data_IF_103898575475
#
_entry.id   IF_103898575475
#
_cell.length_a   1.000
_cell.length_b   1.000
_cell.length_c   1.000
_cell.angle_alpha   90.00
_cell.angle_beta   90.00
_cell.angle_gamma   90.00
#
_symmetry.space_group_name_H-M   'P 1'
#
loop_
_entity.id
_entity.type
_entity.pdbx_description
1 polymer ?
#
# COMPACT_ATOMS: atom_id res chain seq x y z
N UNK A 1 17.01 1.75 -26.98
CA UNK A 1 16.71 0.60 -26.50
C UNK A 1 16.15 0.23 -25.63
N UNK A 2 14.34 -0.05 -25.10
CA UNK A 2 14.73 -0.44 -23.63
C UNK A 2 15.25 -1.27 -23.16
N UNK A 3 16.13 -0.74 -21.72
CA UNK A 3 16.76 -1.85 -21.36
C UNK A 3 15.71 -2.18 -19.83
N UNK A 4 15.45 -3.21 -19.87
CA UNK A 4 14.78 -3.82 -19.01
C UNK A 4 16.13 -4.01 -17.85
N UNK A 5 16.97 -3.95 -18.10
CA UNK A 5 18.11 -4.41 -17.01
C UNK A 5 18.41 -3.53 -16.09
N UNK A 6 17.67 -2.75 -15.28
CA UNK A 6 17.84 -2.29 -13.88
C UNK A 6 17.30 -3.03 -13.07
N UNK A 7 17.86 -3.80 -12.41
CA UNK A 7 17.67 -4.41 -11.15
C UNK A 7 16.13 -3.83 -10.35
N UNK A 8 15.97 -2.47 -10.16
CA UNK A 8 14.82 -2.15 -9.40
C UNK A 8 13.46 -2.48 -10.21
N UNK A 9 13.94 -2.35 -11.59
CA UNK A 9 12.74 -2.43 -12.68
C UNK A 9 12.03 -3.82 -12.53
N UNK A 10 12.98 -5.01 -12.23
CA UNK A 10 12.20 -6.29 -12.02
C UNK A 10 11.56 -6.55 -10.92
N UNK A 11 12.21 -5.64 -9.84
CA UNK A 11 11.73 -5.67 -8.51
C UNK A 11 10.19 -5.42 -8.46
N UNK A 12 9.90 -4.24 -8.97
CA UNK A 12 8.81 -4.11 -9.29
C UNK A 12 7.34 -4.71 -9.88
N UNK A 13 8.29 -4.46 -10.63
CA UNK A 13 7.70 -5.30 -12.53
C UNK A 13 7.04 -6.96 -11.24
N UNK A 14 8.36 -7.40 -10.57
CA UNK A 14 7.36 -8.86 -10.04
C UNK A 14 6.40 -8.46 -8.62
N UNK A 15 6.38 -7.53 -8.11
CA UNK A 15 5.69 -6.57 -7.09
C UNK A 15 3.81 -6.72 -7.50
N UNK A 16 3.82 -6.05 -9.00
CA UNK A 16 3.02 -6.09 -9.76
C UNK A 16 2.31 -7.81 -10.34
N UNK A 17 3.25 -8.12 -10.58
CA UNK A 17 2.42 -9.57 -10.63
C UNK A 17 2.32 -10.72 -9.51
N UNK A 18 2.94 -10.47 -8.60
CA UNK A 18 2.58 -11.28 -7.42
C UNK A 18 1.28 -10.55 -6.35
N UNK A 19 1.24 -9.44 -6.48
CA UNK A 19 -0.21 -8.82 -5.94
C UNK A 19 -1.21 -9.61 -6.63
N UNK A 20 -1.76 -10.08 -7.59
CA UNK A 20 -2.90 -11.07 -7.96
C UNK A 20 -2.98 -12.34 -7.27
N UNK A 21 -1.84 -12.95 -6.83
CA UNK A 21 -1.38 -14.28 -6.52
C UNK A 21 -1.85 -14.16 -5.50
N UNK A 22 -1.20 -13.03 -4.38
CA UNK A 22 -1.53 -13.09 -3.29
C UNK A 22 -3.30 -12.62 -2.89
N UNK A 23 -4.13 -12.14 -3.73
CA UNK A 23 -5.16 -11.86 -3.79
C UNK A 23 -6.39 -13.37 -3.85
N UNK A 24 -5.67 -14.24 -4.72
CA UNK A 24 -6.24 -15.29 -5.36
C UNK A 24 -5.99 -16.29 -4.16
N UNK A 25 -4.80 -16.61 -2.85
CA UNK A 25 -4.21 -16.97 -2.13
C UNK A 25 -5.14 -16.66 -0.74
N UNK A 26 -5.57 -15.36 -0.75
CA UNK A 26 -6.78 -15.17 0.15
C UNK A 26 -8.10 -15.55 -0.14
N UNK A 27 -8.53 -15.30 -1.59
CA UNK A 27 -10.12 -15.84 -2.20
C UNK A 27 -10.31 -17.44 -2.11
N UNK A 28 -9.06 -18.06 -1.82
CA UNK A 28 -9.15 -19.27 -1.71
C UNK A 28 -9.76 -20.09 -0.21
N UNK A 29 -9.24 -19.12 0.66
CA UNK A 29 -10.13 -19.43 2.22
C UNK A 29 -9.29 -20.20 2.94
N UNK A 30 -8.17 -21.16 2.25
CA UNK A 30 -7.44 -22.37 2.70
C UNK A 30 -6.74 -21.69 4.04
N UNK A 31 -7.47 -22.10 5.22
CA UNK A 31 -5.83 -22.07 6.58
C UNK A 31 -4.97 -22.49 6.39
N UNK A 32 -4.93 -23.67 6.22
CA UNK A 32 -4.02 -24.70 5.81
C UNK A 32 -2.49 -24.46 5.08
N UNK A 33 -2.51 -23.71 4.17
CA UNK A 33 -1.70 -23.51 3.37
C UNK A 33 -1.84 -21.88 2.80
N UNK A 34 -3.21 -21.65 2.11
CA UNK A 34 -3.49 -20.67 1.66
C UNK A 34 -3.11 -19.14 2.20
N UNK A 35 -3.40 -18.81 2.88
CA UNK A 35 -3.38 -17.71 3.78
C UNK A 35 -1.25 -17.61 4.30
N UNK A 36 -0.86 -18.58 4.69
CA UNK A 36 0.76 -18.75 5.03
C UNK A 36 1.10 -18.39 3.64
N UNK A 37 0.89 -18.89 2.55
CA UNK A 37 1.70 -18.88 1.42
C UNK A 37 1.26 -16.69 0.87
N UNK A 38 0.30 -16.35 1.25
CA UNK A 38 -0.48 -15.39 1.22
C UNK A 38 0.25 -14.24 2.18
N UNK A 39 0.60 -14.69 3.17
CA UNK A 39 1.52 -14.01 4.55
C UNK A 39 2.87 -13.75 3.67
N UNK A 40 3.44 -14.70 3.55
CA UNK A 40 5.09 -14.78 2.85
C UNK A 40 4.72 -13.88 1.71
N UNK A 41 4.29 -14.55 0.53
CA UNK A 41 4.34 -13.43 -0.53
C UNK A 41 3.97 -11.90 -0.17
N UNK A 42 3.13 -11.65 0.74
CA UNK A 42 3.00 -9.94 1.09
C UNK A 42 3.97 -9.34 1.50
N UNK A 43 4.66 -10.55 2.62
CA UNK A 43 5.51 -9.86 3.57
C UNK A 43 7.27 -9.57 2.61
N UNK A 44 7.22 -10.41 1.67
CA UNK A 44 8.56 -10.69 0.57
C UNK A 44 8.05 -9.35 -0.39
N UNK A 45 6.92 -8.93 -0.66
CA UNK A 45 6.86 -7.55 -1.69
C UNK A 45 6.88 -6.37 -1.25
N UNK A 46 6.68 -6.74 0.32
CA UNK A 46 6.26 -5.62 1.33
C UNK A 46 8.25 -4.69 1.31
N UNK A 47 8.88 -6.11 1.56
CA UNK A 47 10.34 -5.66 2.25
C UNK A 47 10.68 -5.48 0.91
N UNK A 48 10.62 -6.02 -0.42
CA UNK A 48 11.55 -5.99 -1.77
C UNK A 48 11.50 -4.18 -2.16
N UNK A 49 9.75 -3.76 -1.94
CA UNK A 49 9.62 -2.47 -1.74
C UNK A 49 10.67 -1.12 -1.13
N UNK A 50 10.83 -1.72 0.12
CA UNK A 50 11.58 -0.92 0.90
C UNK A 50 13.12 -0.56 0.69
N UNK A 51 13.27 -2.00 0.17
CA UNK A 51 14.80 -2.25 -0.30
C UNK A 51 14.95 -1.53 -1.65
N UNK A 52 13.56 -1.08 -2.19
CA UNK A 52 14.23 -0.79 -3.90
C UNK A 52 14.34 0.60 -3.80
N UNK A 53 13.51 1.28 -2.79
CA UNK A 53 13.38 2.64 -2.48
C UNK A 53 14.65 3.22 -1.60
N UNK A 54 15.28 2.17 -1.10
CA UNK A 54 16.51 2.45 -0.53
C UNK A 54 17.72 2.28 -1.23
N UNK A 55 17.58 1.59 -2.57
CA UNK A 55 18.89 0.82 -3.27
C UNK A 55 18.86 2.26 -4.82
N UNK A 56 17.85 2.50 -4.96
CA UNK A 56 17.74 3.76 -5.85
C UNK A 56 17.80 4.92 -5.51
N UNK A 57 17.84 5.81 -4.35
CA UNK A 57 18.40 6.42 -3.25
C UNK A 57 20.12 6.64 -3.27
N UNK A 58 20.31 5.67 -3.02
CA UNK A 58 22.07 5.10 -2.70
C UNK A 58 22.83 5.37 -4.29
N UNK A 59 22.43 4.46 -4.98
CA UNK A 59 23.16 4.35 -6.19
C UNK A 59 22.90 5.12 -6.69
N UNK A 60 21.82 6.59 -6.85
CA UNK A 60 21.53 7.56 -8.24
C UNK A 60 21.09 7.00 -9.12
N UNK A 61 20.54 5.72 -9.66
CA UNK A 61 20.59 5.00 -10.69
C UNK A 61 18.46 5.08 -11.06
N UNK A 62 17.94 6.07 -11.42
CA UNK A 62 16.62 6.28 -11.73
C UNK A 62 16.69 5.85 -12.72
N UNK A 63 15.41 5.27 -13.45
CA UNK A 63 14.99 4.66 -14.12
C UNK A 63 13.48 5.41 -14.65
N UNK A 64 13.52 6.08 -15.82
CA UNK A 64 12.59 7.11 -15.79
C UNK A 64 10.80 5.66 -16.10
N UNK A 65 11.35 4.61 -16.05
CA UNK A 65 10.09 3.53 -16.39
C UNK A 65 9.95 3.15 -14.94
N UNK A 66 10.88 2.78 -14.19
CA UNK A 66 10.77 2.77 -12.59
C UNK A 66 9.88 3.55 -12.19
N UNK A 67 10.65 4.85 -11.95
CA UNK A 67 9.86 5.61 -11.70
C UNK A 67 8.33 6.10 -11.69
N UNK A 68 8.03 5.41 -12.96
CA UNK A 68 6.07 5.58 -13.27
C UNK A 68 5.59 4.75 -12.74
N UNK A 69 6.16 3.11 -12.87
CA UNK A 69 5.34 1.90 -12.30
C UNK A 69 5.56 1.90 -10.35
N UNK A 70 6.80 2.56 -9.72
CA UNK A 70 6.72 2.22 -8.24
C UNK A 70 5.54 2.91 -7.65
N UNK A 71 4.74 4.35 -7.99
CA UNK A 71 3.27 4.65 -7.57
C UNK A 71 1.93 3.59 -8.20
N UNK A 72 2.48 3.13 -9.08
CA UNK A 72 1.25 2.17 -9.17
C UNK A 72 1.33 0.76 -8.71
N UNK A 73 2.70 -0.25 -8.73
CA UNK A 73 2.80 -1.32 -7.56
C UNK A 73 2.61 -0.84 -6.27
N UNK A 74 2.94 -0.05 -5.57
CA UNK A 74 2.26 0.05 -4.14
C UNK A 74 0.50 0.50 -4.31
N UNK A 75 -0.01 1.12 -5.16
CA UNK A 75 -1.28 1.14 -4.84
C UNK A 75 -1.95 -0.19 -5.03
N UNK A 76 -1.63 -1.19 -6.09
CA UNK A 76 -1.67 -2.29 -6.53
C UNK A 76 -2.02 -3.02 -5.55
N UNK A 77 -0.56 -3.12 -4.55
CA UNK A 77 -0.48 -4.14 -3.53
C UNK A 77 -1.56 -3.83 -2.93
N UNK A 78 -1.52 -3.23 -2.30
CA UNK A 78 -2.20 -2.40 -1.15
C UNK A 78 -4.16 -2.11 -1.23
N UNK A 79 -4.21 -2.13 -1.99
CA UNK A 79 -5.60 -1.90 -3.00
C UNK A 79 -5.92 -3.37 -3.35
N UNK A 80 -5.10 -4.25 -3.68
CA UNK A 80 -5.81 -5.75 -3.71
C UNK A 80 -5.87 -6.87 -2.46
N UNK A 81 -4.76 -6.37 -1.86
CA UNK A 81 -5.50 -6.85 -0.48
C UNK A 81 -6.28 -6.60 0.20
N UNK A 82 -6.44 -5.18 0.49
CA UNK A 82 -8.07 -4.77 1.07
C UNK A 82 -8.93 -5.56 0.92
N UNK A 83 -9.03 -5.72 -1.11
CA UNK A 83 -10.09 -6.11 -1.55
C UNK A 83 -10.39 -7.73 -1.24
N UNK A 84 -9.01 -8.39 -1.55
CA UNK A 84 -9.53 -9.80 -1.37
C UNK A 84 -9.84 -9.98 0.33
N UNK A 85 -9.66 -9.23 1.28
CA UNK A 85 -9.70 -9.14 2.47
C UNK A 85 -10.93 -8.96 2.61
N UNK A 86 -11.59 -7.86 1.99
CA UNK A 86 -12.81 -7.96 1.97
C UNK A 86 -14.15 -9.21 1.63
N UNK A 87 -13.84 -9.66 0.84
CA UNK A 87 -14.29 -10.98 0.16
C UNK A 87 -14.33 -11.93 1.21
N UNK A 88 -13.49 -11.98 2.42
CA UNK A 88 -13.22 -13.08 3.50
C UNK A 88 -13.42 -12.76 4.88
N UNK A 89 -13.27 -11.24 5.39
CA UNK A 89 -13.51 -10.50 6.42
C UNK A 89 -14.71 -11.06 6.86
N UNK A 90 -15.21 -11.30 8.33
CA UNK A 90 -16.04 -11.39 8.44
C UNK A 90 -16.86 -10.09 9.99
N UNK A 91 -15.78 -9.58 9.80
CA UNK A 91 -15.58 -8.34 11.04
C UNK A 91 -16.92 -6.75 10.48
N UNK A 92 -17.33 -7.16 9.16
CA UNK A 92 -18.23 -6.54 8.55
C UNK A 92 -17.50 -4.94 8.31
N UNK A 93 -18.71 -3.85 9.06
CA UNK A 93 -17.87 -2.17 9.43
C UNK A 93 -17.01 -2.48 9.49
N UNK A 94 -16.11 -2.98 10.69
CA UNK A 94 -14.94 -2.77 11.48
C UNK A 94 -13.92 -2.91 10.69
N UNK A 95 -13.72 -3.93 9.62
CA UNK A 95 -12.95 -3.90 8.47
C UNK A 95 -13.50 -2.47 7.35
N UNK A 96 -14.79 -3.22 6.63
CA UNK A 96 -14.97 -2.41 5.39
C UNK A 96 -15.13 -0.79 5.37
N UNK A 97 -15.27 -0.11 6.67
CA UNK A 97 -14.81 1.21 7.15
C UNK A 97 -13.29 1.56 6.82
N UNK A 98 -12.56 0.95 7.72
CA UNK A 98 -11.21 2.04 7.39
C UNK A 98 -10.52 1.29 5.97
N UNK A 99 -10.53 -0.11 5.62
CA UNK A 99 -10.64 -0.38 4.26
C UNK A 99 -11.04 1.20 3.27
N UNK A 100 -12.19 1.54 3.48
CA UNK A 100 -12.73 2.45 2.09
C UNK A 100 -11.98 3.96 2.96
N UNK A 101 -12.14 4.13 3.40
CA UNK A 101 -11.12 5.55 4.10
C UNK A 101 -9.86 5.70 3.36
N UNK A 102 -9.26 4.71 3.52
CA UNK A 102 -7.67 4.49 2.94
C UNK A 102 -7.94 4.31 1.53
N UNK A 103 -8.67 3.81 0.55
CA UNK A 103 -8.58 3.47 -0.50
C UNK A 103 -9.05 5.10 -1.62
N UNK A 104 -10.18 5.41 -1.06
CA UNK A 104 -10.54 6.63 -0.94
C UNK A 104 -9.93 7.41 -1.14
N UNK A 105 -8.81 7.78 -0.22
CA UNK A 105 -7.51 8.44 0.41
C UNK A 105 -6.41 7.98 -0.74
N UNK A 106 -6.14 6.83 -0.90
CA UNK A 106 -5.21 6.67 -2.55
C UNK A 106 -5.31 7.36 -3.17
N UNK A 107 -6.70 6.73 -3.73
CA UNK A 107 -7.03 7.37 -5.26
C UNK A 107 -6.71 9.26 -5.11
N UNK A 108 -7.26 9.56 -4.03
CA UNK A 108 -7.69 11.77 -4.07
C UNK A 108 -6.55 12.03 -3.86
N UNK A 109 -5.65 11.68 -3.41
CA UNK A 109 -3.83 12.05 -3.30
C UNK A 109 -3.22 11.92 -4.32
N UNK A 110 -3.44 10.98 -4.82
CA UNK A 110 -2.99 10.71 -6.50
C UNK A 110 -3.46 11.48 -7.49
N UNK A 111 -4.76 12.00 -7.55
CA UNK A 111 -5.05 12.50 -8.26
C UNK A 111 -5.12 13.79 -7.84
N UNK A 112 -4.88 14.28 -6.82
CA UNK A 112 -3.88 15.55 -6.14
C UNK A 112 -2.65 16.03 -6.63
N UNK A 113 -2.02 14.84 -6.34
CA UNK A 113 -0.64 14.91 -6.97
C UNK A 113 0.01 15.76 -8.55
N UNK A 114 -1.27 14.32 -9.07
CA UNK A 114 -0.76 14.82 -10.57
C UNK A 114 -1.63 15.92 -11.17
N UNK A 115 -2.35 16.45 -10.42
CA UNK A 115 -2.92 17.87 -11.12
C UNK A 115 -1.97 18.99 -10.33
N UNK A 116 -1.21 18.75 -9.33
CA UNK A 116 -0.46 19.50 -8.70
C UNK A 116 1.02 19.63 -9.61
N UNK A 117 1.52 18.53 -10.15
CA UNK A 117 2.36 18.52 -10.65
C UNK A 117 2.20 19.00 -12.18
N UNK A 118 1.14 19.42 -12.96
CA UNK A 118 0.79 20.06 -14.03
C UNK A 118 1.08 21.07 -14.38
N UNK A 119 0.82 22.46 -12.56
CA UNK A 119 1.12 23.27 -12.62
C UNK A 119 2.64 23.88 -12.11
N UNK A 120 3.50 22.65 -11.99
CA UNK A 120 5.10 22.94 -11.27
C UNK A 120 4.57 22.97 -9.86
N UNK A 121 3.91 22.28 -8.96
CA UNK A 121 4.04 22.71 -7.33
C UNK A 121 4.07 21.51 -6.30
N UNK A 122 4.59 21.23 -6.10
CA UNK A 122 4.56 19.94 -5.53
C UNK A 122 4.81 20.15 -3.49
N UNK A 123 3.80 19.24 -3.36
CA UNK A 123 3.50 19.26 -1.91
C UNK A 123 4.38 18.38 -0.88
N UNK A 124 5.52 18.45 0.07
CA UNK A 124 6.43 17.68 0.27
C UNK A 124 5.58 16.67 1.66
N UNK A 125 6.72 15.42 1.40
CA UNK A 125 5.88 14.29 2.32
C UNK A 125 6.69 14.70 3.70
N UNK A 126 5.40 14.50 4.67
CA UNK A 126 5.09 15.11 5.94
C UNK A 126 6.00 13.30 6.68
N UNK A 127 6.42 13.43 7.96
CA UNK A 127 7.10 12.38 8.51
C UNK A 127 6.06 11.10 8.66
N UNK A 128 4.79 11.98 9.47
CA UNK A 128 3.69 11.27 9.84
C UNK A 128 3.17 10.41 8.53
N UNK A 129 3.51 10.91 7.60
CA UNK A 129 2.93 10.08 5.81
C UNK A 129 4.07 8.84 5.57
N UNK A 130 5.17 8.72 6.34
CA UNK A 130 6.06 7.41 6.41
C UNK A 130 5.70 6.64 7.08
N UNK A 131 5.12 7.29 8.53
CA UNK A 131 4.79 5.83 9.69
C UNK A 131 3.03 5.10 9.09
N UNK A 132 2.63 6.28 8.33
CA UNK A 132 1.08 5.32 8.37
C UNK A 132 1.32 4.49 6.99
N UNK A 133 2.37 4.73 6.24
CA UNK A 133 2.40 2.80 5.25
C UNK A 133 3.16 1.55 5.63
N UNK A 134 3.91 2.35 6.96
CA UNK A 134 4.38 1.09 8.31
C UNK A 134 3.19 0.21 8.87
N UNK A 135 2.41 1.61 9.90
CA UNK A 135 1.59 0.91 10.26
C UNK A 135 -0.06 0.17 9.44
N UNK A 136 -0.16 0.46 8.14
CA UNK A 136 -0.88 0.06 7.60
C UNK A 136 0.10 -1.19 7.06
N UNK A 137 0.97 -1.33 6.23
CA UNK A 137 1.50 -2.80 5.86
C UNK A 137 1.73 -4.04 7.05
N UNK A 138 1.70 -3.47 8.39
CA UNK A 138 1.58 -4.24 10.03
C UNK A 138 0.21 -4.56 9.69
N UNK A 139 -0.19 -3.36 9.35
CA UNK A 139 -2.44 -3.80 9.71
C UNK A 139 -2.75 -5.20 8.93
N UNK A 140 -2.29 -5.10 7.58
CA UNK A 140 -2.22 -5.68 6.47
C UNK A 140 -1.84 -7.47 6.38
N UNK A 141 -0.68 -7.18 7.05
CA UNK A 141 0.07 -8.40 7.20
C UNK A 141 -0.15 -9.63 8.48
N UNK A 142 -0.40 -8.64 9.32
CA UNK A 142 -1.46 -9.01 10.87
C UNK A 142 -2.36 -9.41 10.33
N UNK A 143 -3.91 -9.31 9.54
CA UNK A 143 -4.71 -9.98 8.89
C UNK A 143 -4.71 -10.91 8.25
N UNK A 144 -3.53 -10.67 7.48
CA UNK A 144 -3.72 -12.20 6.56
C UNK A 144 -3.13 -13.49 7.33
N UNK A 145 -1.83 -13.13 8.00
CA UNK A 145 -1.08 -13.79 8.79
C UNK A 145 -2.05 -14.18 9.84
N UNK A 146 -3.05 -14.01 10.28
CA UNK A 146 -4.01 -14.58 11.61
C UNK A 146 -4.95 -16.17 11.37
N UNK A 147 -5.68 -16.27 10.38
CA UNK A 147 -5.89 -17.50 9.66
C UNK A 147 -4.49 -18.51 9.90
N UNK A 148 -3.54 -17.83 9.00
CA UNK A 148 -1.87 -18.60 9.23
C UNK A 148 -1.19 -19.20 10.40
N UNK A 149 -2.06 -18.27 11.38
CA UNK A 149 -0.87 -18.76 12.79
C UNK A 149 -2.47 -18.58 13.67
N UNK A 150 -2.99 -20.01 13.96
CA UNK A 150 -4.08 -19.53 14.66
C UNK A 150 -3.72 -19.43 16.02
N UNK A 151 -2.53 -20.09 16.78
CA UNK A 151 -2.20 -20.25 17.97
C UNK A 151 -2.05 -18.91 18.79
N UNK A 152 -1.92 -17.83 17.76
CA UNK A 152 -2.11 -16.58 17.74
C UNK A 152 -3.78 -15.69 18.10
N UNK A 153 -3.72 -16.03 18.90
CA UNK A 153 -5.48 -15.81 19.35
C UNK A 153 -6.14 -14.46 19.35
N UNK A 154 -4.78 -13.23 19.62
CA UNK A 154 -5.36 -11.95 19.29
C UNK A 154 -4.86 -11.41 18.00
N UNK A 155 -4.42 -12.27 17.03
CA UNK A 155 -3.56 -11.34 15.74
C UNK A 155 -4.77 -11.27 14.82
N UNK A 156 -6.03 -11.61 14.89
CA UNK A 156 -6.93 -10.59 14.20
C UNK A 156 -7.28 -9.27 14.61
N UNK A 157 -7.92 -9.19 15.86
CA UNK A 157 -8.06 -7.87 16.79
C UNK A 157 -7.36 -6.33 16.62
N UNK A 158 -5.95 -7.34 17.02
CA UNK A 158 -4.62 -6.52 16.90
C UNK A 158 -4.56 -5.92 14.90
N UNK A 159 -4.95 -6.73 14.04
CA UNK A 159 -4.83 -6.29 12.52
C UNK A 159 -5.70 -5.28 12.12
N UNK A 160 -7.25 -5.29 12.39
CA UNK A 160 -8.36 -4.83 13.35
C UNK A 160 -7.99 -3.30 13.66
N UNK A 161 -7.48 -3.14 14.75
CA UNK A 161 -6.67 -1.94 15.70
C UNK A 161 -6.08 -1.21 14.71
N UNK A 162 -4.85 -1.79 14.35
CA UNK A 162 -3.81 -1.88 13.57
C UNK A 162 -4.24 -0.49 12.18
N UNK A 163 -5.37 -1.37 11.52
CA UNK A 163 -6.05 -0.82 10.19
C UNK A 163 -6.76 0.58 10.86
N UNK A 164 -7.64 0.57 11.80
CA UNK A 164 -8.33 1.59 12.02
C UNK A 164 -7.23 2.74 12.34
N UNK A 165 -5.82 2.42 13.25
CA UNK A 165 -4.88 3.57 13.78
C UNK A 165 -4.17 3.82 11.72
N UNK A 166 -3.97 2.96 11.26
CA UNK A 166 -3.73 3.08 9.62
C UNK A 166 -4.73 4.31 9.01
N UNK A 167 -5.87 4.25 9.09
CA UNK A 167 -7.03 4.56 8.30
C UNK A 167 -6.68 6.35 8.98
N UNK A 168 -6.94 6.41 9.89
CA UNK A 168 -6.75 7.57 10.97
C UNK A 168 -5.76 8.59 10.36
N UNK A 169 -4.65 7.77 10.36
CA UNK A 169 -3.29 8.86 10.13
C UNK A 169 -2.92 9.15 8.11
N UNK A 170 -3.86 7.88 7.74
CA UNK A 170 -4.18 8.19 6.09
C UNK A 170 -5.21 9.34 5.80
N UNK A 171 -6.30 9.59 6.67
CA UNK A 171 -7.24 10.62 6.63
C UNK A 171 -6.52 12.23 6.96
N UNK A 172 -5.71 11.81 8.32
CA UNK A 172 -4.98 12.84 8.78
C UNK A 172 -4.14 13.50 7.61
N UNK A 173 -2.85 12.90 7.14
CA UNK A 173 -2.41 13.19 5.82
C UNK A 173 -2.68 13.53 5.01
N UNK A 174 -4.30 12.95 4.64
CA UNK A 174 -4.69 13.21 3.53
C UNK A 174 -5.35 14.88 3.44
N UNK A 175 -5.98 15.29 4.65
CA UNK A 175 -6.41 16.59 4.78
C UNK A 175 -5.11 17.47 4.54
N UNK A 176 -4.40 17.40 5.55
CA UNK A 176 -3.42 18.23 5.27
C UNK A 176 -2.46 18.71 3.71
N UNK A 177 -2.89 17.61 3.40
CA UNK A 177 -2.18 17.58 1.58
C UNK A 177 -3.17 18.23 0.87
N UNK A 178 -4.57 18.19 1.01
CA UNK A 178 -5.83 18.71 0.77
C UNK A 178 -6.05 20.28 1.00
N UNK A 179 -5.48 20.60 1.88
CA UNK A 179 -5.46 22.49 2.06
C UNK A 179 -4.05 22.67 1.48
N UNK A 180 -2.82 21.89 1.80
CA UNK A 180 -2.17 22.18 1.27
C UNK A 180 -1.62 23.19 -0.33
N UNK A 181 -3.16 22.03 -1.19
CA UNK A 181 -2.78 21.68 -2.32
C UNK A 181 -3.84 23.02 -2.85
N UNK A 182 -4.84 22.97 -1.95
CA UNK A 182 -6.07 23.90 -2.73
C UNK A 182 -5.33 25.24 -2.10
N UNK A 183 -4.36 25.60 -1.70
CA UNK A 183 -3.91 27.00 -1.59
C UNK A 183 -2.74 27.70 -2.71
N UNK A 184 -2.14 26.80 -3.73
CA UNK A 184 -1.94 26.70 -4.98
C UNK A 184 -2.65 26.40 -5.92
N UNK A 185 -4.12 26.06 -6.03
CA UNK A 185 -5.02 26.62 -7.27
C UNK A 185 -5.10 27.54 -7.43
N UNK A 186 -4.86 27.94 -9.16
CA UNK A 186 -5.20 29.41 -9.23
C UNK A 186 -6.58 29.70 -9.00
N UNK A 187 -7.20 30.64 -7.88
CA UNK A 187 -8.60 30.89 -8.53
C UNK A 187 -8.63 31.75 -10.23
N UNK A 188 -9.62 31.11 -10.48
CA UNK A 188 -9.78 31.98 -12.10
C UNK A 188 -11.03 32.42 -11.79
#
# INVERSE_FOLDING_TARGET
>A
MMSIDSIPNWMTTLRIAVTPIIAIMIWIDDTSYGYLVAFILFTIASITDYLDGMLARQMKIESGFGEMLDPIADKMLIGAVLLALASVETSGWLFLAPALMILSREFIISGLREYLAKINHTVPVTRLAKWKTTVQILALGTLIGAPAFPELSYAHDIGLVLLWVAALLTLQTGMGYIVAGLQHVPNK
#
